data_IF_910548633809
#
_entry.id   IF_910548633809
#
_cell.length_a   1.000
_cell.length_b   1.000
_cell.length_c   1.000
_cell.angle_alpha   90.00
_cell.angle_beta   90.00
_cell.angle_gamma   90.00
#
_symmetry.space_group_name_H-M   'P 1'
#
loop_
_entity.id
_entity.type
_entity.pdbx_description
1 polymer ?
#
# COMPACT_ATOMS: atom_id res chain seq x y z
N UNK A 1 5.27 -6.02 22.34
CA UNK A 1 4.20 -6.38 21.77
C UNK A 1 3.16 -7.13 23.18
N UNK A 2 1.86 -6.38 23.23
CA UNK A 2 1.45 -7.13 24.54
C UNK A 2 -0.25 -6.86 23.97
N UNK A 3 -0.97 -8.20 23.87
CA UNK A 3 -2.32 -8.36 23.69
C UNK A 3 -3.20 -8.17 25.40
N UNK A 4 -3.80 -6.62 25.01
CA UNK A 4 -4.89 -6.71 26.24
C UNK A 4 -6.31 -7.28 26.24
N UNK A 5 -7.06 -7.38 25.06
CA UNK A 5 -7.93 -8.20 25.13
C UNK A 5 -8.32 -8.70 23.72
N UNK A 6 -8.83 -9.97 23.31
CA UNK A 6 -9.04 -10.75 22.25
C UNK A 6 -10.58 -10.70 22.86
N UNK A 7 -11.53 -10.06 21.33
CA UNK A 7 -12.92 -10.34 21.21
C UNK A 7 -13.00 -11.22 20.08
N UNK A 8 -12.85 -12.66 20.52
CA UNK A 8 -13.48 -13.37 19.05
C UNK A 8 -14.98 -13.26 18.48
N UNK A 9 -15.79 -12.99 19.10
CA UNK A 9 -17.20 -13.04 18.97
C UNK A 9 -17.48 -11.34 18.10
N UNK A 10 -17.09 -10.25 18.12
CA UNK A 10 -17.19 -9.12 17.60
C UNK A 10 -15.65 -9.11 16.99
N UNK A 11 -14.79 -9.76 16.80
CA UNK A 11 -13.77 -9.61 15.63
C UNK A 11 -12.35 -8.44 15.84
N UNK A 12 -12.52 -7.83 17.58
CA UNK A 12 -11.55 -6.74 17.67
C UNK A 12 -10.58 -6.86 18.65
N UNK A 13 -9.47 -6.99 19.16
CA UNK A 13 -8.50 -6.60 20.08
C UNK A 13 -7.91 -5.49 20.27
N UNK A 14 -7.59 -5.24 21.70
CA UNK A 14 -7.09 -4.22 22.66
C UNK A 14 -5.57 -4.58 22.10
N UNK A 15 -4.65 -3.58 22.07
CA UNK A 15 -3.06 -3.98 22.17
C UNK A 15 -2.36 -2.64 22.72
N UNK A 16 -0.83 -3.42 22.98
CA UNK A 16 -0.45 -2.53 23.50
C UNK A 16 0.91 -2.65 23.07
N UNK A 17 1.86 -1.71 22.22
CA UNK A 17 3.06 -1.46 21.94
C UNK A 17 4.00 -0.78 22.55
N UNK A 18 5.21 -1.25 22.51
CA UNK A 18 6.43 -0.34 22.59
C UNK A 18 6.93 0.04 21.61
N UNK A 19 7.30 1.05 21.40
CA UNK A 19 8.05 1.46 20.48
C UNK A 19 8.66 2.26 20.82
N UNK A 20 10.62 2.04 20.54
CA UNK A 20 11.40 2.77 21.15
C UNK A 20 10.47 2.55 22.89
N UNK A 21 11.13 4.53 23.25
CA UNK A 21 10.90 4.68 24.71
C UNK A 21 9.43 5.03 24.96
N UNK A 22 8.33 4.77 23.53
CA UNK A 22 7.35 5.15 23.94
C UNK A 22 6.12 3.97 24.11
N UNK A 23 5.14 4.00 24.76
CA UNK A 23 4.27 3.32 25.17
C UNK A 23 2.86 3.44 24.41
N UNK A 24 2.51 2.61 23.16
CA UNK A 24 1.05 2.79 22.20
C UNK A 24 0.08 1.89 22.47
N UNK A 25 -0.58 2.60 23.02
CA UNK A 25 -2.01 1.93 23.56
C UNK A 25 -3.23 2.05 22.22
N UNK A 26 -3.01 0.79 21.67
CA UNK A 26 -4.62 1.05 20.56
C UNK A 26 -5.68 0.24 21.08
N UNK A 27 -6.94 0.78 21.04
CA UNK A 27 -8.16 -0.08 21.34
C UNK A 27 -9.02 -0.20 20.41
N UNK A 28 -9.76 -1.38 20.57
CA UNK A 28 -10.84 -1.96 19.53
C UNK A 28 -10.20 -1.94 17.73
N UNK A 29 -8.55 -2.64 17.90
CA UNK A 29 -8.49 -2.82 16.34
C UNK A 29 -9.30 -4.05 15.74
N UNK A 30 -9.80 -3.61 14.96
CA UNK A 30 -10.56 -4.70 14.31
C UNK A 30 -9.73 -5.95 12.79
N UNK A 31 -9.94 -6.83 13.26
CA UNK A 31 -9.26 -7.62 11.74
C UNK A 31 -8.88 -6.97 10.40
N UNK A 32 -8.12 -6.68 9.95
CA UNK A 32 -7.76 -6.04 8.02
C UNK A 32 -7.69 -4.92 8.67
N UNK A 33 -7.54 -4.48 9.72
CA UNK A 33 -7.37 -2.82 9.57
C UNK A 33 -6.11 -2.65 10.14
N UNK A 34 -5.18 -1.72 9.23
CA UNK A 34 -3.54 -1.61 9.44
C UNK A 34 -3.84 -0.41 10.40
N UNK A 35 -2.78 -1.13 11.62
CA UNK A 35 -2.16 0.14 12.73
C UNK A 35 -1.26 0.42 12.11
N UNK A 36 -0.96 1.83 12.29
CA UNK A 36 0.28 2.22 11.62
C UNK A 36 1.29 3.14 12.93
N UNK A 37 2.25 2.76 13.17
CA UNK A 37 3.76 3.33 13.85
C UNK A 37 4.87 3.75 13.33
N UNK A 38 5.48 4.54 13.74
CA UNK A 38 7.37 4.46 13.75
C UNK A 38 7.99 4.53 14.35
N UNK A 39 8.92 3.27 14.12
CA UNK A 39 9.49 2.25 14.90
C UNK A 39 11.30 3.09 14.90
N UNK A 40 11.93 3.62 16.13
CA UNK A 40 13.15 4.29 16.01
C UNK A 40 13.42 5.18 15.36
N UNK A 41 14.38 5.32 14.39
CA UNK A 41 14.54 6.39 13.66
C UNK A 41 14.14 6.66 12.25
N UNK A 42 13.59 5.57 11.95
CA UNK A 42 12.88 4.89 10.89
C UNK A 42 12.00 5.72 10.20
N UNK A 43 12.31 6.61 9.63
CA UNK A 43 11.20 7.87 8.91
C UNK A 43 10.02 7.07 8.22
N UNK A 44 9.91 5.82 8.23
CA UNK A 44 8.76 4.91 7.43
C UNK A 44 7.92 4.38 8.17
N UNK A 45 6.22 4.66 7.57
CA UNK A 45 5.93 3.99 8.48
C UNK A 45 5.73 3.01 8.66
N UNK A 46 5.59 1.67 9.43
CA UNK A 46 5.18 -0.01 9.72
C UNK A 46 3.81 -0.14 9.87
N UNK A 47 3.30 -1.23 8.93
CA UNK A 47 1.67 -0.98 10.00
C UNK A 47 1.66 -2.27 10.15
N UNK A 48 0.75 -2.85 11.26
CA UNK A 48 0.52 -4.33 11.91
C UNK A 48 -1.05 -4.58 11.81
N UNK A 49 -1.04 -5.57 10.98
CA UNK A 49 -2.31 -6.12 10.33
C UNK A 49 -2.36 -7.38 11.28
N UNK A 50 -3.85 -7.14 12.07
CA UNK A 50 -4.16 -8.68 12.73
C UNK A 50 -5.45 -9.55 11.08
N UNK A 51 -5.37 -10.64 10.95
CA UNK A 51 -5.84 -11.35 10.21
C UNK A 51 -6.75 -12.17 10.94
N UNK A 52 -6.71 -12.65 11.83
CA UNK A 52 -7.38 -13.69 12.88
C UNK A 52 -7.25 -13.35 14.27
N UNK A 53 -8.39 -13.71 15.03
CA UNK A 53 -8.55 -13.52 16.60
C UNK A 53 -8.97 -14.92 17.04
N UNK A 54 -7.73 -15.87 17.96
CA UNK A 54 -8.34 -16.85 19.06
C UNK A 54 -8.41 -16.29 20.34
N UNK A 55 -8.78 -17.46 21.10
CA UNK A 55 -9.03 -17.05 22.36
C UNK A 55 -7.46 -16.97 23.31
N UNK A 56 -7.33 -15.47 23.61
CA UNK A 56 -6.15 -14.77 23.65
C UNK A 56 -4.69 -14.76 23.46
N UNK A 57 -5.48 -15.01 22.28
CA UNK A 57 -4.30 -14.94 20.72
C UNK A 57 -4.58 -14.51 19.39
N UNK A 58 -3.59 -13.51 18.76
CA UNK A 58 -4.16 -12.99 17.97
C UNK A 58 -2.99 -13.58 16.81
N UNK A 59 -3.32 -13.58 15.45
CA UNK A 59 -2.56 -13.56 14.51
C UNK A 59 -2.31 -12.76 13.34
N UNK A 60 -0.96 -12.30 12.61
CA UNK A 60 -1.27 -10.61 12.14
C UNK A 60 0.16 -10.87 11.60
N UNK A 61 0.54 -9.98 10.57
CA UNK A 61 1.36 -9.37 10.07
C UNK A 61 1.68 -7.95 10.50
N UNK A 62 3.84 -7.93 10.17
CA UNK A 62 3.88 -6.36 10.22
C UNK A 62 4.91 -5.91 8.90
N UNK A 63 4.43 -5.30 8.16
CA UNK A 63 4.39 -4.85 6.90
C UNK A 63 5.71 -3.48 7.01
N UNK A 64 6.96 -3.04 6.44
CA UNK A 64 7.55 -1.89 6.33
C UNK A 64 7.69 -1.92 4.86
N UNK A 65 7.92 -0.60 4.81
CA UNK A 65 8.28 -0.19 3.12
C UNK A 65 9.70 -0.68 2.98
N UNK A 66 10.27 -1.09 1.50
CA UNK A 66 10.90 -1.83 1.21
C UNK A 66 11.94 -0.71 0.49
N UNK A 67 11.40 0.37 0.17
CA UNK A 67 12.45 1.45 -0.38
C UNK A 67 12.50 2.91 1.08
N UNK A 68 13.54 3.86 0.77
CA UNK A 68 13.04 4.99 1.85
C UNK A 68 12.27 5.79 0.44
N UNK A 69 11.71 7.20 1.65
CA UNK A 69 11.38 7.97 0.38
C UNK A 69 12.55 8.68 -0.39
N UNK A 70 13.51 8.34 0.04
CA UNK A 70 15.11 9.45 -1.00
C UNK A 70 15.59 8.16 -2.03
N UNK A 71 15.09 7.08 -1.78
CA UNK A 71 15.96 5.76 -2.85
C UNK A 71 14.18 5.87 -3.85
N UNK A 72 12.96 5.87 -3.34
CA UNK A 72 11.95 6.39 -4.40
C UNK A 72 12.01 7.86 -5.64
N UNK A 73 12.41 8.56 -4.60
CA UNK A 73 12.82 10.03 -5.21
C UNK A 73 13.98 9.87 -6.60
N UNK A 74 15.62 9.12 -6.04
CA UNK A 74 16.28 8.96 -6.77
C UNK A 74 15.96 8.19 -7.77
N UNK A 75 15.18 7.55 -8.00
CA UNK A 75 14.62 6.11 -9.19
C UNK A 75 13.54 7.39 -9.76
N UNK A 76 13.24 8.00 -9.47
CA UNK A 76 11.91 8.64 -9.95
C UNK A 76 12.74 9.76 -10.94
N UNK A 77 13.85 9.90 -10.54
CA UNK A 77 14.64 11.15 -10.94
C UNK A 77 15.81 10.32 -12.29
N UNK A 78 16.23 9.35 -12.14
CA UNK A 78 16.83 8.67 -13.28
C UNK A 78 16.58 8.15 -13.99
N UNK A 79 14.46 7.69 -13.96
CA UNK A 79 13.40 7.42 -15.00
C UNK A 79 13.35 8.25 -15.90
N UNK A 80 13.11 10.09 -15.36
CA UNK A 80 13.30 10.75 -16.27
C UNK A 80 14.29 11.25 -17.01
N UNK A 81 15.54 11.23 -16.53
CA UNK A 81 16.76 11.39 -16.93
C UNK A 81 17.23 10.25 -18.91
N UNK A 82 16.64 9.24 -18.13
CA UNK A 82 16.53 8.30 -19.55
C UNK A 82 15.66 8.31 -20.84
N UNK A 83 14.66 9.26 -20.42
CA UNK A 83 14.02 9.41 -21.55
C UNK A 83 14.47 10.37 -22.45
N UNK A 84 15.24 11.14 -22.67
CA UNK A 84 15.92 11.97 -23.57
C UNK A 84 16.53 12.20 -24.93
N UNK A 85 16.56 10.36 -24.67
CA UNK A 85 17.58 9.92 -26.13
C UNK A 85 16.55 9.27 -27.21
N UNK A 86 15.28 9.82 -27.34
CA UNK A 86 14.80 8.99 -28.73
C UNK A 86 14.50 10.45 -29.98
N UNK A 87 15.13 10.81 -31.13
CA UNK A 87 15.01 11.28 -32.03
C UNK A 87 13.84 11.33 -32.68
N UNK A 88 13.05 12.62 -33.00
CA UNK A 88 12.23 13.27 -33.36
C UNK A 88 11.25 12.19 -34.47
N UNK A 89 9.98 11.49 -33.93
CA UNK A 89 9.05 10.96 -34.89
C UNK A 89 8.06 12.30 -34.68
N UNK A 90 7.70 12.20 -35.97
CA UNK A 90 6.29 12.82 -36.10
C UNK A 90 5.16 12.30 -36.16
N UNK A 91 4.14 13.00 -35.50
CA UNK A 91 2.93 12.36 -35.33
C UNK A 91 1.99 12.44 -36.76
N UNK A 92 1.73 11.69 -37.31
CA UNK A 92 0.95 12.12 -38.72
C UNK A 92 -0.59 11.01 -38.26
N UNK A 93 -1.30 11.37 -37.70
CA UNK A 93 -2.78 10.86 -37.79
C UNK A 93 -3.43 11.69 -38.46
N UNK A 94 -3.64 10.43 -39.47
CA UNK A 94 -4.74 10.36 -40.56
C UNK A 94 -5.91 9.37 -39.57
N UNK A 95 -7.04 10.25 -40.01
CA UNK A 95 -8.35 9.48 -39.25
C UNK A 95 -9.01 8.41 -40.08
N UNK A 96 -9.33 7.46 -39.79
CA UNK A 96 -9.70 5.79 -39.86
C UNK A 96 -10.72 6.51 -40.85
N UNK A 97 -10.74 5.83 -42.58
CA UNK A 97 -11.77 5.96 -42.99
C UNK A 97 -12.86 4.75 -43.38
N UNK A 98 -14.18 5.16 -42.71
CA UNK A 98 -15.07 4.84 -42.44
C UNK A 98 -15.58 3.85 -43.39
N UNK A 99 -15.33 2.29 -43.84
CA UNK A 99 -16.03 1.77 -45.08
C UNK A 99 -17.61 1.76 -44.79
N UNK A 100 -18.22 2.59 -45.93
CA UNK A 100 -19.79 2.32 -46.20
C UNK A 100 -20.19 0.97 -46.20
N UNK A 101 -20.98 0.22 -45.17
CA UNK A 101 -21.56 -0.65 -45.23
C UNK A 101 -22.94 -0.83 -46.34
N UNK A 102 -22.65 -1.36 -47.91
CA UNK A 102 -23.55 -1.81 -48.61
C UNK A 102 -24.76 -2.19 -48.55
N UNK A 103 -25.58 -1.82 -48.90
CA UNK A 103 -27.23 -1.89 -48.58
C UNK A 103 -27.99 -2.90 -49.97
N UNK A 104 -28.15 -4.38 -49.71
CA UNK A 104 -28.88 -4.69 -50.60
C UNK A 104 -29.92 -4.32 -51.25
N UNK A 105 -29.81 -4.08 -52.83
CA UNK A 105 -30.94 -3.90 -53.30
C UNK A 105 -32.49 -5.01 -53.30
N UNK A 106 -33.47 -4.30 -53.35
CA UNK A 106 -34.84 -5.55 -53.24
C UNK A 106 -35.27 -4.51 -54.90
#
# INVERSE_FOLDING_TARGET
MRLRKANTKHEYADLELMVDDYKLSKKHVNIYEPVVFYAGDARQPVELVINNISKNHIHGYVSEPKYKAADLEAMATSSTANNNAHPAQTPSSAPPQRRKLELPSN
#
